data_IF_390446145622
#
_entry.id   IF_390446145622
#
_cell.length_a   1.000
_cell.length_b   1.000
_cell.length_c   1.000
_cell.angle_alpha   90.00
_cell.angle_beta   90.00
_cell.angle_gamma   90.00
#
_symmetry.space_group_name_H-M   'P 1'
#
loop_
_entity.id
_entity.type
_entity.pdbx_description
1 polymer ?
#
# COMPACT_ATOMS: atom_id res chain seq x y z
N UNK A 1 -30.37 4.89 8.69
CA UNK A 1 -28.59 5.57 8.45
C UNK A 1 -28.55 3.87 9.26
N UNK A 2 -27.49 3.24 8.14
CA UNK A 2 -26.82 1.95 8.79
C UNK A 2 -25.64 2.78 9.19
N UNK A 3 -25.11 2.47 10.30
CA UNK A 3 -24.14 2.61 11.24
C UNK A 3 -22.96 2.01 10.79
N UNK A 4 -21.91 2.30 9.56
CA UNK A 4 -20.91 1.14 9.43
C UNK A 4 -20.24 0.58 10.08
N UNK A 5 -19.75 -0.37 9.98
CA UNK A 5 -19.15 -1.61 10.71
C UNK A 5 -17.91 -1.17 11.33
N UNK A 6 -17.95 -1.12 12.67
CA UNK A 6 -16.70 -0.72 13.52
C UNK A 6 -15.82 -1.57 13.01
N UNK A 7 -14.72 -1.05 12.06
CA UNK A 7 -13.30 -0.91 11.86
C UNK A 7 -12.77 -1.44 12.85
N UNK A 8 -11.86 -2.69 13.18
CA UNK A 8 -11.13 -3.25 14.01
C UNK A 8 -9.91 -1.97 13.92
N UNK A 9 -9.56 -1.23 15.32
CA UNK A 9 -8.57 -0.29 15.39
C UNK A 9 -7.11 -0.96 14.33
N UNK A 10 -6.35 -0.13 13.66
CA UNK A 10 -5.18 -0.60 12.98
C UNK A 10 -4.06 -0.98 13.83
N UNK A 11 -3.68 -2.40 13.40
CA UNK A 11 -2.58 -2.42 14.02
C UNK A 11 -0.97 -1.69 13.30
N UNK A 12 0.06 -1.00 14.39
CA UNK A 12 1.07 -0.55 14.02
C UNK A 12 2.18 -1.20 13.87
N UNK A 13 2.69 -1.46 12.09
CA UNK A 13 4.38 -2.04 12.06
C UNK A 13 5.48 -1.10 12.47
N UNK A 14 6.15 -1.32 13.51
CA UNK A 14 6.99 -0.51 13.87
C UNK A 14 8.37 -1.12 14.06
N UNK A 15 8.35 -2.76 13.85
CA UNK A 15 9.48 -3.30 13.66
C UNK A 15 9.67 -4.28 13.05
N UNK A 16 11.17 -5.30 13.05
CA UNK A 16 10.78 -5.81 11.81
C UNK A 16 10.12 -7.19 12.05
N UNK A 17 10.47 -7.79 13.32
CA UNK A 17 9.50 -8.49 14.21
C UNK A 17 7.86 -8.66 13.79
N UNK A 18 7.49 -7.18 13.95
CA UNK A 18 6.18 -7.69 13.58
C UNK A 18 5.66 -7.43 12.24
N UNK A 19 6.67 -7.14 10.92
CA UNK A 19 6.30 -7.30 9.87
C UNK A 19 6.16 -8.80 9.64
N UNK A 20 6.83 -9.69 9.99
CA UNK A 20 7.10 -11.11 9.75
C UNK A 20 5.96 -11.38 9.53
N UNK A 21 4.37 -11.30 11.00
CA UNK A 21 3.19 -11.42 10.84
C UNK A 21 2.57 -10.97 9.30
N UNK A 22 2.83 -9.67 8.89
CA UNK A 22 1.84 -9.37 7.95
C UNK A 22 2.22 -9.88 7.17
N UNK A 23 3.93 -10.27 6.49
CA UNK A 23 4.02 -10.98 5.04
C UNK A 23 3.52 -12.46 4.79
N UNK A 24 3.76 -13.10 6.48
CA UNK A 24 3.11 -14.43 5.80
C UNK A 24 1.44 -14.51 5.70
N UNK A 25 0.86 -12.85 6.33
CA UNK A 25 -0.65 -12.97 6.06
C UNK A 25 -0.75 -12.97 4.69
N UNK A 26 -0.04 -12.21 4.26
CA UNK A 26 -0.58 -11.78 2.47
C UNK A 26 -0.15 -12.59 1.29
N UNK A 27 1.19 -13.69 1.92
CA UNK A 27 1.66 -14.70 1.25
C UNK A 27 0.32 -15.96 1.03
N UNK A 28 -0.37 -15.89 2.08
CA UNK A 28 -1.63 -16.50 1.74
C UNK A 28 -2.76 -16.62 1.24
N UNK A 29 -3.00 -15.31 0.76
CA UNK A 29 -4.13 -14.29 -0.27
C UNK A 29 -4.61 -15.12 -1.28
N UNK A 30 -5.50 -15.04 -2.03
CA UNK A 30 -5.97 -15.91 -3.15
C UNK A 30 -5.65 -14.23 -4.30
N UNK A 31 -5.13 -14.90 -5.12
CA UNK A 31 -4.55 -13.84 -6.22
C UNK A 31 -6.01 -13.12 -7.24
N UNK A 32 -6.82 -13.70 -7.04
CA UNK A 32 -8.12 -13.71 -8.46
C UNK A 32 -9.25 -12.37 -7.80
N UNK A 33 -8.55 -12.09 -6.57
CA UNK A 33 -9.33 -10.85 -6.24
C UNK A 33 -7.99 -9.12 -5.70
N UNK A 34 -9.18 -8.34 -6.15
CA UNK A 34 -8.45 -7.31 -4.90
C UNK A 34 -7.93 -6.79 -3.99
N UNK A 35 -7.30 -7.78 -3.10
CA UNK A 35 -6.94 -8.13 -1.89
C UNK A 35 -6.14 -6.86 -1.03
N UNK A 36 -5.62 -5.96 -1.61
CA UNK A 36 -4.65 -5.14 -0.78
C UNK A 36 -4.91 -3.59 -1.16
N UNK A 37 -5.37 -2.66 -0.46
CA UNK A 37 -4.97 -1.49 -0.42
C UNK A 37 -4.51 -0.93 0.39
N UNK A 38 -4.05 0.09 -0.38
CA UNK A 38 -2.66 1.03 -0.15
C UNK A 38 -2.85 2.39 -0.15
N UNK A 39 -2.18 3.19 0.60
CA UNK A 39 -2.05 4.51 0.57
C UNK A 39 -0.61 4.85 1.32
N UNK A 40 -0.46 5.84 0.41
CA UNK A 40 1.12 6.29 1.43
C UNK A 40 1.19 7.93 1.96
N UNK A 41 1.62 7.92 3.17
CA UNK A 41 1.82 9.52 4.18
C UNK A 41 2.97 9.99 4.00
N UNK A 42 3.29 11.37 4.15
CA UNK A 42 4.97 11.38 4.21
C UNK A 42 4.67 13.09 4.25
N UNK A 43 5.84 13.81 4.11
CA UNK A 43 6.94 14.79 3.91
C UNK A 43 6.56 15.36 2.60
N UNK A 44 6.19 16.36 1.98
CA UNK A 44 6.65 16.43 0.40
C UNK A 44 6.65 14.88 -0.50
N UNK A 45 5.60 14.14 -0.08
CA UNK A 45 5.50 12.65 -1.06
C UNK A 45 5.99 13.01 -2.11
N UNK A 46 7.09 12.44 -2.65
CA UNK A 46 7.43 12.24 -3.93
C UNK A 46 9.53 11.87 -3.61
N UNK A 47 10.26 12.20 -5.10
CA UNK A 47 11.26 12.19 -5.10
C UNK A 47 12.34 12.64 -4.24
N UNK A 48 11.46 14.06 -3.95
CA UNK A 48 12.50 14.99 -2.96
C UNK A 48 12.05 15.19 -1.26
N UNK A 49 11.22 14.31 -0.93
CA UNK A 49 10.44 14.04 0.33
C UNK A 49 10.99 12.74 0.78
N UNK A 50 9.79 12.31 1.73
CA UNK A 50 9.65 10.80 2.98
C UNK A 50 8.85 10.27 2.92
N UNK A 51 8.76 9.22 2.53
CA UNK A 51 7.66 8.03 2.80
C UNK A 51 7.89 7.98 4.34
N UNK A 52 7.03 8.34 5.82
CA UNK A 52 6.60 8.29 6.61
C UNK A 52 5.30 7.25 7.12
N UNK A 53 4.35 6.91 6.78
CA UNK A 53 3.94 5.33 7.03
C UNK A 53 3.12 4.92 5.61
N UNK A 54 3.00 3.74 5.68
CA UNK A 54 2.26 3.34 4.50
C UNK A 54 0.91 2.26 5.52
N UNK A 55 -0.34 2.89 5.10
CA UNK A 55 -1.01 1.86 5.07
C UNK A 55 -2.05 0.87 4.32
N UNK A 56 -1.58 0.25 4.48
CA UNK A 56 -2.31 -1.45 4.25
C UNK A 56 -3.32 -2.09 4.45
N UNK A 57 -4.62 -2.29 4.00
CA UNK A 57 -5.92 -3.03 4.16
C UNK A 57 -6.24 -4.13 3.47
N UNK A 58 -6.21 -4.86 4.11
CA UNK A 58 -6.51 -6.21 3.51
C UNK A 58 -7.64 -6.68 3.54
N UNK A 59 -8.42 -6.81 2.80
CA UNK A 59 -10.21 -6.84 2.25
C UNK A 59 -10.28 -8.20 2.85
N UNK A 60 -9.84 -9.23 2.46
CA UNK A 60 -10.26 -10.65 3.15
C UNK A 60 -10.41 -10.72 4.84
N UNK A 61 -9.24 -10.06 5.34
CA UNK A 61 -9.29 -10.16 6.41
C UNK A 61 -9.77 -8.64 7.29
N UNK A 62 -10.38 -8.09 6.67
CA UNK A 62 -10.60 -6.35 6.89
C UNK A 62 -9.84 -5.99 8.09
N UNK A 63 -8.56 -6.29 7.61
CA UNK A 63 -7.28 -5.82 8.73
C UNK A 63 -6.83 -4.94 8.17
N UNK A 64 -6.27 -3.16 8.77
CA UNK A 64 -5.29 -2.52 8.50
C UNK A 64 -4.20 -2.45 9.61
N UNK A 65 -3.24 -2.16 8.45
CA UNK A 65 -2.30 -2.18 9.24
C UNK A 65 -1.22 -0.70 8.83
N UNK A 66 -0.91 -0.26 10.00
CA UNK A 66 0.92 0.78 9.33
C UNK A 66 1.25 1.33 9.69
N UNK A 67 2.30 0.98 8.41
CA UNK A 67 3.70 0.48 9.12
C UNK A 67 4.68 1.78 8.73
N UNK A 68 5.36 2.07 9.98
CA UNK A 68 6.01 2.62 10.11
C UNK A 68 7.55 3.11 9.06
N UNK A 69 7.37 3.36 8.53
CA UNK A 69 7.93 3.68 7.62
C UNK A 69 9.26 4.75 7.44
N UNK A 70 8.96 5.64 8.76
CA UNK A 70 9.85 6.60 9.24
C UNK A 70 10.86 5.98 9.85
N UNK A 71 10.44 5.01 10.94
CA UNK A 71 11.35 4.04 12.02
C UNK A 71 12.05 3.37 11.27
N UNK A 72 11.47 2.27 10.38
CA UNK A 72 11.70 1.45 9.97
C UNK A 72 12.93 1.57 8.88
N UNK A 73 12.50 2.38 8.11
CA UNK A 73 13.40 2.93 6.89
C UNK A 73 13.38 2.09 5.59
N UNK A 74 14.32 1.05 5.39
CA UNK A 74 14.64 0.73 4.21
C UNK A 74 14.04 -0.87 4.54
N UNK A 75 14.28 -1.09 6.13
CA UNK A 75 13.97 -2.46 6.55
C UNK A 75 12.51 -2.36 6.34
N UNK A 76 11.78 -1.81 6.56
CA UNK A 76 9.85 -1.84 6.09
C UNK A 76 9.58 -2.44 4.83
N UNK A 77 10.91 -2.43 3.47
CA UNK A 77 10.80 -3.25 2.66
C UNK A 77 11.47 -4.35 1.94
N UNK A 78 12.78 -4.57 2.73
CA UNK A 78 13.90 -5.30 2.52
C UNK A 78 14.12 -6.48 3.42
N UNK A 79 13.24 -6.57 4.48
CA UNK A 79 13.02 -7.85 5.63
C UNK A 79 12.25 -8.54 4.93
N UNK A 80 12.02 -9.94 4.89
CA UNK A 80 11.86 -11.29 4.30
C UNK A 80 11.63 -12.12 4.81
N UNK A 81 9.95 -12.86 4.63
CA UNK A 81 9.94 -13.95 5.53
C UNK A 81 10.50 -15.02 5.22
N UNK A 82 10.42 -16.21 5.98
CA UNK A 82 11.40 -17.36 5.54
C UNK A 82 11.14 -18.11 4.05
N UNK A 83 10.04 -17.49 3.51
CA UNK A 83 9.61 -17.97 1.75
C UNK A 83 10.39 -16.95 0.93
N UNK A 84 10.86 -15.86 1.49
CA UNK A 84 11.35 -14.53 1.06
C UNK A 84 10.99 -13.48 0.20
N UNK A 85 9.11 -13.72 0.90
CA UNK A 85 8.82 -12.52 0.81
C UNK A 85 8.80 -11.80 1.39
N UNK A 86 9.09 -9.94 0.94
CA UNK A 86 9.51 -8.66 1.23
C UNK A 86 7.95 -7.94 0.92
N UNK A 87 7.73 -6.84 1.35
CA UNK A 87 7.10 -5.76 1.13
C UNK A 87 7.37 -4.77 -0.12
N UNK A 88 8.50 -5.42 -0.65
CA UNK A 88 9.74 -4.63 -2.00
C UNK A 88 8.89 -5.95 -2.73
N UNK A 89 8.98 -6.99 -2.81
CA UNK A 89 8.66 -7.68 -3.59
C UNK A 89 6.95 -8.20 -3.72
N UNK A 90 6.47 -7.63 -2.62
CA UNK A 90 4.68 -7.56 -3.12
C UNK A 90 4.49 -6.27 -3.89
N UNK A 91 5.13 -5.46 -3.62
CA UNK A 91 5.08 -4.13 -4.75
C UNK A 91 5.49 -3.96 -5.86
N UNK A 92 6.43 -4.71 -6.62
CA UNK A 92 6.79 -4.87 -7.18
C UNK A 92 6.12 -6.26 -8.28
N UNK A 93 5.29 -7.06 -7.38
CA UNK A 93 4.66 -7.42 -8.32
C UNK A 93 3.73 -7.41 -9.12
N UNK A 94 3.85 -7.93 -10.65
CA UNK A 94 2.69 -7.66 -11.59
C UNK A 94 1.17 -8.79 -11.49
N UNK A 95 1.36 -9.60 -10.38
CA UNK A 95 0.48 -10.42 -10.30
C UNK A 95 -0.48 -10.31 -9.10
N UNK A 96 0.22 -9.97 -7.92
CA UNK A 96 -0.65 -9.21 -6.70
C UNK A 96 -1.04 -7.86 -7.12
N UNK A 97 -2.49 -7.54 -7.36
CA UNK A 97 -2.99 -6.34 -7.21
C UNK A 97 -3.15 -5.32 -5.93
N UNK A 98 -2.62 -4.00 -6.57
CA UNK A 98 -2.80 -3.57 -5.35
C UNK A 98 -3.41 -2.07 -6.05
N UNK A 99 -4.42 -2.05 -5.20
CA UNK A 99 -5.61 -0.85 -5.27
C UNK A 99 -4.69 0.19 -4.36
N UNK A 100 -5.04 1.54 -4.93
CA UNK A 100 -4.48 2.73 -4.50
C UNK A 100 -5.47 3.73 -5.29
N UNK A 101 -5.33 5.56 -4.23
CA UNK A 101 -6.41 5.88 -5.09
C UNK A 101 -4.76 7.23 -5.26
N UNK A 102 -4.80 7.49 -6.70
CA UNK A 102 -3.69 8.57 -7.55
C UNK A 102 -2.39 8.21 -6.80
N UNK A 103 -1.53 6.96 -7.34
CA UNK A 103 -0.59 6.16 -6.95
C UNK A 103 1.12 7.32 -7.76
N UNK A 104 0.59 8.43 -8.51
CA UNK A 104 1.66 9.38 -8.95
C UNK A 104 2.77 9.82 -8.17
N UNK A 105 2.49 10.65 -6.84
CA UNK A 105 3.48 10.80 -6.13
C UNK A 105 4.12 9.69 -5.20
N UNK A 106 3.47 9.08 -4.94
CA UNK A 106 3.67 7.52 -3.95
C UNK A 106 4.76 6.37 -4.97
N UNK A 107 4.11 6.21 -6.44
CA UNK A 107 5.40 6.17 -6.99
C UNK A 107 6.68 6.33 -7.22
N UNK A 108 6.72 7.60 -7.65
CA UNK A 108 7.63 8.45 -8.00
C UNK A 108 8.70 8.83 -5.91
N UNK A 109 7.84 8.40 -4.89
CA UNK A 109 8.98 8.42 -3.76
C UNK A 109 9.32 6.86 -3.92
N UNK A 110 8.64 5.89 -3.66
CA UNK A 110 8.75 4.24 -3.86
C UNK A 110 10.53 4.11 -4.45
N UNK A 111 10.11 4.64 -6.07
CA UNK A 111 11.42 4.25 -7.08
C UNK A 111 12.33 5.37 -6.58
N UNK A 112 12.16 6.68 -6.44
CA UNK A 112 13.37 6.92 -5.70
C UNK A 112 14.11 7.36 -4.44
N UNK A 113 13.17 6.88 -3.79
CA UNK A 113 13.84 6.51 -2.79
C UNK A 113 14.44 5.18 -2.00
N UNK A 114 13.73 4.40 -2.68
CA UNK A 114 13.99 3.16 -2.05
C UNK A 114 14.14 2.06 -3.29
N UNK A 115 13.86 2.46 -4.75
CA UNK A 115 14.27 2.19 -5.49
C UNK A 115 13.60 0.59 -6.41
N UNK A 116 11.70 0.90 -5.65
CA UNK A 116 10.77 0.13 -5.82
C UNK A 116 10.13 0.48 -6.64
N UNK A 117 9.89 -0.49 -7.98
CA UNK A 117 9.18 -0.04 -9.23
C UNK A 117 7.62 -0.80 -8.76
N UNK A 118 7.03 -0.32 -8.85
CA UNK A 118 5.40 -0.44 -8.43
C UNK A 118 4.78 -1.45 -9.46
N UNK A 119 4.31 -2.31 -9.74
CA UNK A 119 3.71 -2.74 -10.52
C UNK A 119 1.91 -3.37 -10.11
N UNK A 120 1.48 -3.99 -11.01
CA UNK A 120 0.11 -4.45 -10.50
C UNK A 120 -0.96 -3.47 -9.82
N UNK A 121 -0.63 -2.29 -10.56
CA UNK A 121 -1.31 -1.27 -9.85
C UNK A 121 -2.84 -1.03 -10.16
N UNK A 122 -4.01 -0.74 -9.34
CA UNK A 122 -5.86 -0.84 -9.83
C UNK A 122 -5.77 1.17 -9.14
N UNK A 123 -5.31 1.47 -9.82
CA UNK A 123 -5.87 3.26 -8.97
C UNK A 123 -7.43 3.53 -9.55
N UNK A 124 -7.78 3.64 -8.53
CA UNK A 124 -9.33 4.25 -8.40
C UNK A 124 -9.57 5.62 -9.19
N UNK A 125 -8.77 6.54 -8.58
CA UNK A 125 -8.64 7.92 -9.40
C UNK A 125 -8.76 7.45 -11.07
N UNK A 126 -8.26 6.98 -11.16
CA UNK A 126 -8.23 6.32 -12.98
C UNK A 126 -9.83 5.43 -13.68
N UNK A 127 -9.87 4.76 -13.02
CA UNK A 127 -11.09 4.36 -12.62
C UNK A 127 -12.29 4.98 -12.99
N UNK A 128 -12.30 5.80 -11.99
CA UNK A 128 -13.44 6.89 -11.88
C UNK A 128 -13.85 7.66 -13.03
N UNK A 129 -12.33 8.47 -13.57
CA UNK A 129 -12.26 9.61 -14.12
C UNK A 129 -12.98 8.56 -15.54
N UNK A 130 -12.53 7.14 -16.07
CA UNK A 130 -12.53 6.34 -16.87
C UNK A 130 -14.61 6.44 -17.03
N UNK A 131 -15.04 6.00 -15.73
CA UNK A 131 -16.38 5.80 -16.05
C UNK A 131 -17.09 7.48 -15.86
N UNK A 132 -16.53 8.19 -15.33
CA UNK A 132 -17.43 9.35 -15.64
C UNK A 132 -17.61 9.88 -16.39
N UNK A 133 -18.75 10.73 -17.14
CA UNK A 133 -19.28 11.38 -18.25
C UNK A 133 -18.67 12.45 -19.05
N UNK A 134 -18.38 13.20 -17.64
CA UNK A 134 -17.58 14.43 -18.01
C UNK A 134 -15.76 14.47 -17.05
N UNK A 135 -15.44 15.02 -17.82
CA UNK A 135 -13.40 14.86 -17.40
C UNK A 135 -12.98 15.94 -16.68
N UNK A 136 -12.82 15.71 -15.33
CA UNK A 136 -12.03 16.47 -14.43
C UNK A 136 -11.85 15.76 -13.26
N UNK A 137 -10.06 16.05 -12.61
CA UNK A 137 -9.78 14.88 -11.91
C UNK A 137 -10.31 15.83 -10.42
N UNK A 138 -10.43 14.08 -9.63
CA UNK A 138 -11.06 14.70 -8.20
C UNK A 138 -9.70 15.50 -7.05
N UNK A 139 -8.53 15.15 -7.50
CA UNK A 139 -7.68 15.65 -7.12
C UNK A 139 -7.32 16.98 -7.00
N UNK A 140 -7.93 17.49 -8.11
CA UNK A 140 -8.08 19.04 -8.22
C UNK A 140 -9.40 20.13 -7.16
N UNK A 141 -10.25 19.21 -6.65
CA UNK A 141 -11.53 19.34 -5.78
C UNK A 141 -11.12 19.77 -4.60
#
# INVERSE_FOLDING_TARGET
MATAPAHGSPTIIDSEADLLPLLDSVSNLPVDHPLLYLDLEGINLGRHGSISILSLHIASTKTTFLIDIHSLGRAAFATANNSGISMKSILESSIVPKVVFDIRNGSDALFSLFQIPVDGIKDLQLMELAHRKHRSYLSDL
#
